data_IF_731020719489
#
_entry.id   IF_731020719489
#
_cell.length_a   1.000
_cell.length_b   1.000
_cell.length_c   1.000
_cell.angle_alpha   90.00
_cell.angle_beta   90.00
_cell.angle_gamma   90.00
#
_symmetry.space_group_name_H-M   'P 1'
#
loop_
_entity.id
_entity.type
_entity.pdbx_description
1 polymer ?
#
# COMPACT_ATOMS: atom_id res chain seq x y z
N UNK A 1 -11.45 4.20 -14.90
CA UNK A 1 -9.95 3.47 -13.85
C UNK A 1 -10.38 3.17 -12.79
N UNK A 2 -10.36 1.91 -12.40
CA UNK A 2 -9.88 1.64 -10.43
C UNK A 2 -8.93 1.91 -10.05
N UNK A 3 -8.49 2.82 -9.21
CA UNK A 3 -7.40 2.98 -8.16
C UNK A 3 -6.78 1.56 -7.86
N UNK A 4 -5.14 1.58 -8.14
CA UNK A 4 -4.98 0.03 -7.44
C UNK A 4 -5.34 -0.19 -5.94
N UNK A 5 -5.74 -0.05 -4.80
CA UNK A 5 -6.86 0.44 -3.67
C UNK A 5 -7.92 -0.63 -4.11
N UNK A 6 -8.68 -0.77 -4.89
CA UNK A 6 -9.92 -1.14 -5.53
C UNK A 6 -9.77 -2.31 -5.73
N UNK A 7 -8.90 -2.98 -6.66
CA UNK A 7 -8.13 -4.50 -6.69
C UNK A 7 -7.70 -5.13 -5.87
N UNK A 8 -7.55 -4.50 -4.80
CA UNK A 8 -7.31 -5.72 -3.63
C UNK A 8 -8.29 -6.85 -3.28
N UNK A 9 -9.71 -6.47 -4.05
CA UNK A 9 -10.83 -7.28 -4.18
C UNK A 9 -10.83 -8.48 -5.30
N UNK A 10 -9.73 -8.03 -6.43
CA UNK A 10 -9.73 -8.89 -7.49
C UNK A 10 -8.96 -9.93 -7.38
N UNK A 11 -8.97 -10.52 -6.00
CA UNK A 11 -7.66 -12.34 -6.05
C UNK A 11 -6.99 -12.23 -5.63
N UNK A 12 -6.52 -10.37 -5.44
CA UNK A 12 -5.10 -10.01 -4.85
C UNK A 12 -4.92 -10.97 -3.52
N UNK A 13 -5.93 -11.32 -2.62
CA UNK A 13 -5.62 -12.05 -1.25
C UNK A 13 -6.25 -13.54 -1.49
N UNK A 14 -5.33 -14.22 -1.18
CA UNK A 14 -5.18 -15.61 -1.53
C UNK A 14 -5.05 -16.42 0.10
N UNK A 15 -6.37 -16.51 -0.69
CA UNK A 15 -6.91 -17.79 1.69
C UNK A 15 -6.04 -19.15 1.91
N UNK A 16 -5.41 -19.53 0.32
CA UNK A 16 -4.46 -20.81 0.27
C UNK A 16 -3.28 -20.38 1.23
N UNK A 17 -2.82 -19.13 1.30
CA UNK A 17 -1.51 -18.55 2.14
C UNK A 17 -1.75 -19.22 3.00
N UNK A 18 -0.16 -19.46 3.94
CA UNK A 18 -0.03 -19.98 5.43
C UNK A 18 -0.52 -19.02 5.80
N UNK A 19 -0.55 -17.45 5.86
CA UNK A 19 -0.50 -16.40 6.74
C UNK A 19 -1.57 -15.67 6.18
N UNK A 20 -2.82 -15.46 7.37
CA UNK A 20 -4.01 -14.41 7.07
C UNK A 20 -3.65 -13.18 7.24
N UNK A 21 -2.30 -13.06 7.19
CA UNK A 21 -1.53 -11.32 7.86
C UNK A 21 -1.50 -10.54 6.19
N UNK A 22 -2.38 -9.78 5.89
CA UNK A 22 -2.17 -9.40 4.69
C UNK A 22 -1.53 -7.64 5.42
N UNK A 23 -0.51 -7.39 4.67
CA UNK A 23 0.96 -6.44 4.34
C UNK A 23 0.34 -5.66 3.19
N UNK A 24 0.30 -4.18 3.41
CA UNK A 24 0.08 -3.37 2.62
C UNK A 24 0.45 -1.89 2.35
N UNK A 25 0.51 -1.36 1.55
CA UNK A 25 0.47 0.06 1.69
C UNK A 25 -0.68 0.99 2.11
N UNK A 26 -0.50 1.80 2.48
CA UNK A 26 -1.35 3.33 3.35
C UNK A 26 -2.36 3.36 1.95
N UNK A 27 -2.23 3.32 0.70
CA UNK A 27 -3.21 3.47 -0.35
C UNK A 27 -4.24 2.13 -0.54
N UNK A 28 -3.59 0.96 0.14
CA UNK A 28 -5.23 0.08 0.42
C UNK A 28 -5.93 0.23 1.91
N UNK A 29 -5.96 1.46 2.38
CA UNK A 29 -6.38 1.32 3.88
C UNK A 29 -7.69 2.20 3.65
N UNK A 30 -8.56 2.09 2.62
CA UNK A 30 -9.89 2.42 2.39
C UNK A 30 -10.63 1.54 3.50
N UNK A 31 -12.20 2.55 3.46
CA UNK A 31 -12.35 1.25 4.79
C UNK A 31 -13.23 0.37 3.99
N UNK A 32 -13.31 -0.05 2.38
CA UNK A 32 -14.10 -0.86 2.14
C UNK A 32 -12.95 -2.00 2.17
N UNK A 33 -11.93 -1.92 1.68
CA UNK A 33 -10.51 -2.89 1.75
C UNK A 33 -10.32 -3.28 3.57
N UNK A 34 -10.52 -2.61 4.65
CA UNK A 34 -10.55 -2.68 5.52
C UNK A 34 -11.83 -4.47 5.94
N UNK A 35 -13.07 -3.38 5.58
CA UNK A 35 -14.09 -4.34 5.88
C UNK A 35 -14.03 -5.64 4.99
N UNK A 36 -13.33 -5.90 4.07
CA UNK A 36 -13.67 -6.71 2.83
C UNK A 36 -12.22 -8.01 3.67
N UNK A 37 -11.13 -7.67 4.10
CA UNK A 37 -9.99 -8.37 4.87
C UNK A 37 -10.75 -8.87 5.97
N UNK A 38 -11.56 -7.87 6.76
CA UNK A 38 -12.11 -8.83 8.34
C UNK A 38 -13.19 -9.77 7.96
N UNK A 39 -14.41 -9.39 6.52
CA UNK A 39 -14.72 -10.56 6.03
C UNK A 39 -14.43 -12.13 5.68
N UNK A 40 -13.28 -11.64 5.32
CA UNK A 40 -12.33 -12.73 4.78
C UNK A 40 -11.25 -13.37 5.69
N UNK A 41 -11.23 -13.03 7.11
CA UNK A 41 -10.59 -13.42 8.47
C UNK A 41 -8.92 -12.80 7.92
N UNK A 42 -8.66 -12.06 7.50
CA UNK A 42 -6.91 -11.45 6.68
C UNK A 42 -7.25 -10.59 7.94
N UNK A 43 -6.14 -10.65 8.94
CA UNK A 43 -5.37 -9.78 9.78
C UNK A 43 -4.56 -8.43 9.35
N UNK A 44 -4.99 -7.41 9.16
CA UNK A 44 -4.97 -6.23 8.29
C UNK A 44 -3.63 -5.53 8.72
N UNK A 45 -2.11 -5.49 8.36
CA UNK A 45 -0.98 -4.81 9.13
C UNK A 45 -1.07 -4.07 7.50
N UNK A 46 -2.03 -3.14 7.13
CA UNK A 46 -1.45 -2.17 6.39
C UNK A 46 -1.15 -0.93 7.04
N UNK A 47 -0.49 -0.03 6.23
CA UNK A 47 0.27 1.14 7.09
C UNK A 47 -0.68 2.16 6.88
N UNK A 48 -0.85 3.28 8.15
CA UNK A 48 -1.73 4.34 8.50
C UNK A 48 -1.01 5.60 7.65
N UNK A 49 -2.28 6.14 7.09
CA UNK A 49 -1.35 7.72 6.67
C UNK A 49 -0.71 8.56 8.40
N UNK A 50 -0.09 9.73 7.56
CA UNK A 50 -0.25 10.76 8.61
C UNK A 50 -1.27 11.79 8.68
N UNK A 51 -1.85 12.05 9.01
CA UNK A 51 -2.78 13.02 9.55
C UNK A 51 -2.53 14.33 8.75
N UNK A 52 -3.35 14.94 8.50
CA UNK A 52 -3.25 16.08 7.34
C UNK A 52 -2.95 17.32 8.13
N UNK A 53 -1.73 18.23 8.00
CA UNK A 53 -0.66 19.18 8.81
C UNK A 53 -1.26 18.79 10.40
N UNK A 54 -1.18 17.40 11.01
CA UNK A 54 -0.69 17.30 12.38
C UNK A 54 0.56 15.96 12.42
N UNK A 55 0.92 16.00 13.50
CA UNK A 55 2.36 15.02 13.61
C UNK A 55 1.37 13.79 14.04
N UNK A 56 2.57 12.91 13.66
CA UNK A 56 1.99 11.79 13.74
C UNK A 56 1.73 10.97 15.02
N UNK A 57 0.83 10.38 15.67
CA UNK A 57 0.78 10.13 17.05
C UNK A 57 1.77 8.59 17.37
N UNK A 58 2.55 8.80 18.71
CA UNK A 58 4.19 8.24 18.57
C UNK A 58 3.07 6.41 18.50
N UNK A 59 2.24 6.15 18.81
CA UNK A 59 2.13 4.76 18.44
C UNK A 59 1.62 4.19 17.50
N UNK A 60 1.32 5.01 16.30
CA UNK A 60 1.12 5.36 15.29
C UNK A 60 2.47 5.09 14.40
N UNK A 61 3.16 5.69 14.74
CA UNK A 61 4.46 5.68 14.15
C UNK A 61 5.24 4.47 14.72
N UNK A 62 5.08 4.11 16.34
CA UNK A 62 5.65 2.89 16.20
C UNK A 62 5.61 1.51 15.51
N UNK A 63 3.90 1.81 15.33
CA UNK A 63 3.20 0.34 14.54
C UNK A 63 3.76 0.60 13.08
N UNK A 64 4.07 1.93 12.32
CA UNK A 64 4.52 1.48 10.93
C UNK A 64 6.00 1.31 10.81
N UNK A 65 6.65 2.11 12.01
CA UNK A 65 8.10 1.17 12.24
C UNK A 65 8.05 -0.58 11.78
N UNK A 66 7.79 -1.58 12.92
CA UNK A 66 7.45 -2.15 12.96
C UNK A 66 7.12 -2.72 11.42
N UNK A 67 6.08 -2.34 11.35
CA UNK A 67 5.74 -2.90 9.55
C UNK A 67 6.88 -2.49 8.69
N UNK A 68 7.60 -1.38 8.74
CA UNK A 68 8.49 -1.28 7.86
C UNK A 68 9.81 -1.87 7.94
N UNK A 69 9.79 -1.82 9.27
CA UNK A 69 11.30 -3.41 8.99
C UNK A 69 10.88 -4.86 8.29
N UNK A 70 9.52 -5.23 8.21
CA UNK A 70 8.81 -6.50 7.42
C UNK A 70 9.51 -6.10 5.64
N UNK A 71 8.81 -4.99 5.38
CA UNK A 71 8.34 -4.22 4.62
C UNK A 71 9.87 -3.97 3.74
N UNK A 72 10.93 -3.31 4.17
CA UNK A 72 11.99 -3.12 3.65
C UNK A 72 12.99 -4.17 3.13
N UNK A 73 12.77 -5.70 3.70
CA UNK A 73 13.14 -6.97 3.36
C UNK A 73 12.49 -7.38 1.85
N UNK A 74 11.29 -6.99 1.22
CA UNK A 74 10.59 -7.26 -0.26
C UNK A 74 10.80 -5.76 -1.22
N UNK A 75 10.89 -4.52 -0.53
CA UNK A 75 10.90 -3.31 -1.09
C UNK A 75 12.11 -3.53 -2.29
N UNK A 76 13.08 -3.90 -2.20
CA UNK A 76 14.00 -4.35 -2.87
C UNK A 76 13.88 -4.54 -4.17
N UNK A 77 12.90 -5.66 -4.10
CA UNK A 77 12.40 -6.83 -5.32
C UNK A 77 11.23 -5.85 -5.71
N UNK A 78 10.65 -5.28 -5.25
CA UNK A 78 9.49 -4.09 -5.88
C UNK A 78 10.51 -3.08 -6.50
N UNK A 79 11.64 -2.56 -6.39
CA UNK A 79 12.31 -1.56 -6.65
C UNK A 79 12.84 -2.28 -8.18
N UNK A 80 13.81 -3.37 -7.70
CA UNK A 80 14.23 -3.61 -8.96
C UNK A 80 12.99 -4.13 -9.84
N UNK A 81 12.02 -4.74 -9.59
CA UNK A 81 10.77 -4.65 -10.61
C UNK A 81 10.67 -3.39 -11.62
N UNK A 82 10.24 -2.38 -10.31
CA UNK A 82 10.15 -1.34 -11.49
C UNK A 82 10.76 -0.72 -12.27
N UNK A 83 12.46 -0.92 -11.56
CA UNK A 83 13.41 -0.78 -13.01
C UNK A 83 13.50 -1.90 -13.88
N UNK A 84 13.08 -2.66 -13.79
CA UNK A 84 13.29 -3.86 -14.97
C UNK A 84 11.98 -3.39 -15.91
N UNK A 85 10.40 -2.82 -15.54
CA UNK A 85 9.01 -2.91 -15.94
C UNK A 85 9.68 -1.00 -17.12
N UNK A 86 10.19 -0.24 -16.31
CA UNK A 86 10.51 1.12 -16.37
C UNK A 86 9.01 1.61 -15.99
N UNK A 87 9.27 2.97 -15.56
CA UNK A 87 8.71 3.66 -14.92
C UNK A 87 7.40 4.52 -15.93
N UNK A 88 6.10 3.51 -15.93
CA UNK A 88 5.03 3.99 -16.40
C UNK A 88 4.30 4.90 -15.38
N UNK A 89 5.14 6.33 -15.60
CA UNK A 89 3.99 7.02 -14.62
C UNK A 89 3.00 7.65 -15.44
N UNK A 90 1.73 6.73 -14.95
CA UNK A 90 0.47 7.72 -15.61
C UNK A 90 -0.19 8.58 -14.43
N UNK A 91 0.01 10.00 -15.06
CA UNK A 91 -0.36 11.05 -14.39
C UNK A 91 -1.83 11.74 -15.19
N UNK A 92 -2.40 11.75 -14.20
CA UNK A 92 -4.47 12.28 -14.62
C UNK A 92 -4.17 13.61 -15.38
N UNK A 93 -3.10 14.48 -15.22
CA UNK A 93 -2.99 16.04 -15.85
C UNK A 93 -1.69 16.11 -16.23
N UNK A 94 -1.79 16.50 -17.45
CA UNK A 94 -0.46 16.93 -18.16
C UNK A 94 0.17 17.74 -17.82
N UNK A 95 -0.32 18.83 -16.99
CA UNK A 95 0.29 19.98 -16.29
C UNK A 95 0.71 19.12 -15.21
N UNK A 96 0.74 18.18 -14.38
CA UNK A 96 1.49 17.30 -13.47
C UNK A 96 2.85 16.55 -14.04
N UNK A 97 2.52 15.94 -15.74
CA UNK A 97 3.46 14.68 -16.09
C UNK A 97 4.62 15.98 -16.12
N UNK A 98 4.63 16.89 -16.81
CA UNK A 98 5.82 18.07 -17.00
C UNK A 98 6.35 18.39 -15.92
N UNK A 99 5.65 18.52 -14.48
CA UNK A 99 6.68 19.39 -13.43
C UNK A 99 7.35 17.88 -12.61
N UNK A 100 7.06 16.62 -12.82
CA UNK A 100 8.17 15.71 -11.96
C UNK A 100 9.26 14.96 -13.51
N UNK A 101 8.80 15.57 -15.03
CA UNK A 101 10.36 15.55 -15.47
C UNK A 101 10.96 16.52 -15.77
N UNK A 102 11.58 17.00 -14.41
CA UNK A 102 12.60 17.88 -14.02
C UNK A 102 13.58 17.86 -13.27
#
# INVERSE_FOLDING_TARGET
>A
AASDGARLREGLLDKTNTTSTAWADTTYRSKANGDFMEKQDFVSKVHKKKPHLKPMHRHIQQSNAGKSVIRSRVEHVFADQKLQIGLFVRTVDITRATMRIG
#
